data_IF_060620389185
#
_entry.id   IF_060620389185
#
_cell.length_a   1.000
_cell.length_b   1.000
_cell.length_c   1.000
_cell.angle_alpha   90.00
_cell.angle_beta   90.00
_cell.angle_gamma   90.00
#
_symmetry.space_group_name_H-M   'P 1'
#
loop_
_entity.id
_entity.type
_entity.pdbx_description
1 polymer ?
#
# COMPACT_ATOMS: atom_id res chain seq x y z
N UNK A 1 -6.38 5.71 25.08
CA UNK A 1 -6.47 5.78 23.84
C UNK A 1 -5.12 6.84 23.52
N UNK A 2 -4.46 6.77 22.25
CA UNK A 2 -3.70 7.53 21.54
C UNK A 2 -4.40 8.97 21.87
N UNK A 3 -3.35 10.37 21.56
CA UNK A 3 -3.96 11.35 20.94
C UNK A 3 -3.91 11.29 19.53
N UNK A 4 -5.48 11.31 18.97
CA UNK A 4 -5.76 11.48 17.82
C UNK A 4 -5.11 12.52 16.97
N UNK A 5 -4.69 14.00 17.45
CA UNK A 5 -4.69 14.78 17.18
C UNK A 5 -2.95 14.50 16.24
N UNK A 6 -2.28 13.36 17.08
CA UNK A 6 -0.82 13.24 16.49
C UNK A 6 -0.96 12.54 15.07
N UNK A 7 -1.91 12.13 15.09
CA UNK A 7 -2.53 11.19 14.28
C UNK A 7 -2.81 11.55 12.64
N UNK A 8 -3.35 12.67 12.50
CA UNK A 8 -4.00 13.32 11.76
C UNK A 8 -3.00 14.60 10.67
N UNK A 9 -3.13 14.47 9.35
CA UNK A 9 -2.81 15.25 8.47
C UNK A 9 -3.95 16.25 7.69
N UNK A 10 -4.45 17.42 8.75
CA UNK A 10 -5.55 18.17 7.77
C UNK A 10 -4.86 18.97 6.87
N UNK A 11 -3.51 19.03 6.77
CA UNK A 11 -3.36 20.06 5.30
C UNK A 11 -2.68 19.32 4.30
N UNK A 12 -3.34 19.75 3.63
CA UNK A 12 -3.68 18.96 1.99
C UNK A 12 -2.45 19.78 0.81
N UNK A 13 -1.62 19.43 0.29
CA UNK A 13 -1.10 19.88 -0.83
C UNK A 13 -2.01 19.64 -2.02
N UNK A 14 -2.37 20.90 -2.32
CA UNK A 14 -3.33 20.90 -3.32
C UNK A 14 -2.81 20.68 -5.03
N UNK A 15 -1.48 20.56 -5.02
CA UNK A 15 -1.17 19.41 -6.37
C UNK A 15 -0.53 17.96 -5.79
N UNK A 16 -0.43 17.00 -6.68
CA UNK A 16 -0.12 15.42 -6.31
C UNK A 16 1.70 15.92 -6.35
N UNK A 17 2.40 14.71 -5.69
CA UNK A 17 3.47 15.23 -5.55
C UNK A 17 4.17 13.38 -6.44
N UNK A 18 3.48 12.64 -7.31
CA UNK A 18 3.40 11.92 -8.13
C UNK A 18 2.58 11.99 -9.44
N UNK A 19 2.19 12.12 -10.56
CA UNK A 19 1.59 12.44 -11.44
C UNK A 19 1.46 10.95 -12.28
N UNK A 20 0.86 10.42 -12.90
CA UNK A 20 1.38 9.47 -14.46
C UNK A 20 1.91 10.03 -15.04
N UNK A 21 2.98 9.20 -15.98
CA UNK A 21 3.56 10.05 -16.91
C UNK A 21 2.77 10.47 -17.97
N UNK A 22 1.54 9.89 -18.66
CA UNK A 22 0.80 9.89 -19.47
C UNK A 22 1.85 9.64 -21.24
N UNK A 23 2.62 8.88 -20.87
CA UNK A 23 3.66 8.68 -21.84
C UNK A 23 3.48 7.17 -22.41
N UNK A 24 3.10 6.72 -23.64
CA UNK A 24 2.61 5.11 -23.99
C UNK A 24 3.74 4.38 -23.87
N UNK A 25 3.15 3.34 -23.37
CA UNK A 25 4.61 2.36 -23.33
C UNK A 25 5.26 2.35 -21.67
N UNK A 26 5.34 3.40 -20.99
CA UNK A 26 6.06 3.49 -19.68
C UNK A 26 5.28 2.94 -18.41
N UNK A 27 6.14 2.38 -17.56
CA UNK A 27 4.77 1.28 -16.62
C UNK A 27 3.89 2.15 -15.73
N UNK A 28 4.09 2.99 -15.99
CA UNK A 28 3.12 4.47 -15.28
C UNK A 28 2.36 5.49 -16.23
N UNK A 29 1.81 5.04 -17.63
CA UNK A 29 1.43 5.93 -18.29
C UNK A 29 -0.13 5.97 -18.22
N UNK A 30 -0.73 5.45 -17.11
CA UNK A 30 -2.37 5.61 -16.91
C UNK A 30 -2.69 5.90 -15.44
N UNK A 31 -1.79 5.37 -14.53
CA UNK A 31 -1.62 5.81 -12.94
C UNK A 31 -0.14 5.30 -12.29
N UNK A 32 -0.24 6.32 -11.14
CA UNK A 32 0.51 5.99 -10.29
C UNK A 32 -0.20 5.71 -8.87
N UNK A 33 0.50 4.66 -7.97
CA UNK A 33 -0.77 4.28 -6.92
C UNK A 33 0.69 3.74 -5.76
N UNK A 34 0.22 3.35 -4.36
CA UNK A 34 0.62 2.43 -3.22
C UNK A 34 1.70 2.73 -3.03
N UNK A 35 1.88 4.25 -2.93
CA UNK A 35 2.95 5.45 -1.97
C UNK A 35 3.84 4.29 -0.43
N UNK A 36 5.28 3.87 -0.88
CA UNK A 36 5.67 3.65 0.17
C UNK A 36 7.04 4.02 0.84
N UNK A 37 6.97 5.14 1.71
CA UNK A 37 8.10 5.84 1.93
C UNK A 37 9.43 5.54 2.97
N UNK A 38 10.50 5.65 2.62
CA UNK A 38 11.59 5.61 3.17
C UNK A 38 12.71 6.16 3.42
N UNK A 39 13.55 6.02 4.20
CA UNK A 39 14.66 7.17 4.21
C UNK A 39 15.77 5.93 4.17
N UNK A 40 16.63 6.33 2.88
CA UNK A 40 17.91 5.13 2.77
C UNK A 40 19.10 6.17 2.51
N UNK A 41 20.30 5.90 3.20
CA UNK A 41 21.21 7.02 3.13
C UNK A 41 20.71 8.36 3.63
N UNK A 42 21.57 9.40 2.70
CA UNK A 42 20.98 10.63 2.90
C UNK A 42 19.53 11.09 2.29
N UNK A 43 18.81 10.54 1.48
CA UNK A 43 17.89 10.77 0.96
C UNK A 43 16.51 9.78 1.53
N UNK A 44 15.25 10.56 0.76
CA UNK A 44 13.98 9.75 0.98
C UNK A 44 13.80 9.21 -0.74
N UNK A 45 13.23 7.91 -0.41
CA UNK A 45 12.99 7.00 -1.56
C UNK A 45 11.27 6.67 -1.19
N UNK A 46 10.28 6.75 -2.30
CA UNK A 46 9.24 6.07 -2.68
C UNK A 46 9.22 4.87 -3.67
N UNK A 47 8.86 3.88 -2.82
CA UNK A 47 8.29 2.81 -4.10
C UNK A 47 6.99 2.80 -4.10
N UNK A 48 6.48 2.63 -5.36
CA UNK A 48 5.33 2.88 -6.03
C UNK A 48 4.76 1.88 -6.93
N UNK A 49 3.09 1.56 -7.65
CA UNK A 49 3.11 0.89 -8.31
C UNK A 49 3.04 1.66 -9.49
N UNK A 50 2.73 1.88 -10.58
CA UNK A 50 2.42 2.04 -11.66
C UNK A 50 1.58 0.86 -12.95
N UNK A 51 0.68 1.65 -13.39
CA UNK A 51 -0.28 1.03 -14.13
C UNK A 51 -0.39 1.76 -15.72
N UNK A 52 -0.19 0.62 -16.76
CA UNK A 52 0.43 0.79 -18.06
C UNK A 52 -0.64 0.47 -19.29
N UNK A 53 -2.25 -0.14 -18.72
CA UNK A 53 -2.90 -0.75 -19.05
C UNK A 53 -3.00 -2.46 -19.15
N UNK A 54 -2.07 -2.62 -18.78
CA UNK A 54 -1.69 -4.06 -18.90
C UNK A 54 -1.47 -4.89 -17.48
N UNK A 55 -0.92 -4.17 -16.73
CA UNK A 55 -0.42 -4.55 -15.06
C UNK A 55 -0.04 -3.57 -14.18
N UNK A 56 0.39 -3.78 -13.38
CA UNK A 56 0.96 -3.35 -11.92
C UNK A 56 2.67 -3.54 -12.40
N UNK A 57 3.69 -2.50 -11.94
CA UNK A 57 5.21 -2.75 -11.74
C UNK A 57 5.56 -1.71 -10.92
N UNK A 58 6.55 -2.11 -10.20
CA UNK A 58 6.79 -1.57 -9.09
C UNK A 58 8.43 -0.95 -9.66
N UNK A 59 7.89 0.58 -9.67
CA UNK A 59 9.13 1.58 -9.24
C UNK A 59 9.41 2.10 -8.13
N UNK A 60 10.60 3.08 -8.24
CA UNK A 60 10.96 3.78 -7.03
C UNK A 60 11.63 5.56 -7.54
N UNK A 61 11.37 5.84 -7.31
CA UNK A 61 11.74 7.64 -7.03
C UNK A 61 12.24 8.09 -5.51
N UNK A 62 13.07 9.09 -5.86
CA UNK A 62 13.92 9.95 -4.69
C UNK A 62 13.73 11.20 -4.21
N UNK A 63 13.71 11.72 -3.27
CA UNK A 63 12.97 12.97 -2.54
C UNK A 63 13.95 13.67 -1.82
N UNK A 64 14.77 14.70 -1.94
CA UNK A 64 15.52 15.49 -0.64
C UNK A 64 14.46 16.15 0.48
N UNK A 65 13.07 16.67 -0.06
CA UNK A 65 12.32 17.39 0.49
C UNK A 65 10.99 16.52 1.23
N UNK A 66 10.63 15.14 0.36
CA UNK A 66 9.35 14.69 0.62
C UNK A 66 8.56 15.14 -0.06
N UNK A 67 8.67 16.40 -1.32
CA UNK A 67 7.65 17.12 -1.56
C UNK A 67 7.99 17.28 -3.32
N UNK A 68 8.81 17.01 -3.72
CA UNK A 68 9.55 16.95 -5.07
C UNK A 68 10.14 15.74 -5.43
N UNK A 69 9.58 14.95 -6.47
CA UNK A 69 10.28 13.06 -6.41
C UNK A 69 10.80 13.26 -7.65
N UNK A 70 11.67 12.74 -7.99
CA UNK A 70 12.70 12.52 -9.03
C UNK A 70 12.53 10.78 -9.42
N UNK A 71 11.88 10.68 -10.33
CA UNK A 71 11.63 8.95 -10.37
C UNK A 71 13.22 8.45 -11.20
N UNK A 72 13.71 7.08 -10.25
CA UNK A 72 14.84 6.20 -10.86
C UNK A 72 14.88 5.08 -11.72
N UNK A 73 13.27 4.20 -11.66
CA UNK A 73 12.71 3.75 -12.74
C UNK A 73 12.67 2.40 -11.92
N UNK A 74 12.07 1.56 -12.86
CA UNK A 74 11.28 0.02 -12.49
C UNK A 74 12.29 -0.72 -11.85
N UNK A 75 11.79 -1.19 -10.78
CA UNK A 75 12.57 -2.27 -10.18
C UNK A 75 12.53 -3.66 -9.83
N UNK A 76 10.72 -4.44 -10.30
CA UNK A 76 10.16 -4.77 -10.23
C UNK A 76 9.14 -4.94 -11.51
N UNK A 77 9.71 -4.95 -12.82
CA UNK A 77 8.85 -5.24 -14.20
C UNK A 77 8.48 -6.55 -14.54
N UNK A 78 7.57 -6.30 -15.55
CA UNK A 78 6.74 -7.55 -15.93
C UNK A 78 7.55 -8.67 -16.33
N UNK A 79 7.63 -9.96 -16.37
CA UNK A 79 8.60 -10.64 -16.79
C UNK A 79 8.46 -11.31 -18.04
N UNK A 80 9.52 -11.72 -18.61
CA UNK A 80 10.27 -12.29 -19.98
C UNK A 80 9.77 -13.66 -20.09
N UNK A 81 8.88 -14.63 -19.10
CA UNK A 81 8.69 -15.41 -19.06
C UNK A 81 7.12 -16.24 -18.51
N UNK A 82 6.36 -16.24 -19.73
CA UNK A 82 5.06 -16.22 -19.94
C UNK A 82 4.75 -17.09 -18.78
N UNK A 83 5.55 -18.27 -18.62
CA UNK A 83 4.84 -19.56 -17.56
C UNK A 83 5.47 -19.19 -16.02
N UNK A 84 5.91 -18.02 -15.59
CA UNK A 84 5.75 -17.79 -14.51
C UNK A 84 4.56 -17.08 -14.06
N UNK A 85 3.77 -17.01 -12.43
CA UNK A 85 3.22 -17.40 -11.88
C UNK A 85 2.58 -15.08 -11.87
N UNK A 86 4.26 -14.70 -11.98
CA UNK A 86 4.25 -12.99 -11.97
C UNK A 86 4.76 -12.56 -13.11
N UNK A 87 4.52 -12.96 -14.35
CA UNK A 87 4.66 -12.91 -15.66
C UNK A 87 4.04 -11.36 -16.14
N UNK A 88 2.76 -11.08 -15.73
CA UNK A 88 2.01 -9.83 -15.97
C UNK A 88 2.74 -8.78 -15.74
N UNK A 89 3.27 -8.46 -14.12
CA UNK A 89 3.88 -7.48 -13.55
C UNK A 89 3.69 -8.01 -11.84
N UNK A 90 4.59 -7.47 -11.51
CA UNK A 90 4.54 -7.58 -9.95
C UNK A 90 4.40 -5.85 -9.03
N UNK A 91 3.37 -6.43 -8.39
CA UNK A 91 2.92 -4.77 -6.99
C UNK A 91 3.54 -4.48 -6.22
N UNK A 92 4.52 -4.06 -5.81
CA UNK A 92 5.64 -4.18 -4.58
C UNK A 92 4.50 -4.09 -3.20
N UNK A 93 4.33 -4.45 -2.35
CA UNK A 93 3.18 -4.22 -1.17
C UNK A 93 4.13 -3.30 -0.36
N UNK A 94 5.06 -3.90 0.17
CA UNK A 94 5.86 -3.64 1.28
C UNK A 94 7.45 -3.86 1.38
N UNK A 95 8.21 -3.20 1.51
CA UNK A 95 9.54 -3.85 2.22
C UNK A 95 10.06 -3.50 3.80
N UNK A 96 10.75 -4.80 4.53
CA UNK A 96 10.67 -4.99 5.53
C UNK A 96 11.95 -3.56 6.26
N UNK A 97 11.03 -3.00 7.46
CA UNK A 97 11.58 -1.74 7.81
C UNK A 97 12.29 -2.26 9.42
N UNK A 98 13.49 -1.60 9.67
CA UNK A 98 14.28 -1.45 11.02
C UNK A 98 13.43 -1.41 12.13
N UNK A 99 12.31 -0.31 12.28
CA UNK A 99 11.64 0.09 13.05
C UNK A 99 10.09 0.33 13.16
N UNK A 100 8.67 -0.56 13.50
CA UNK A 100 7.21 0.00 13.07
C UNK A 100 7.18 1.04 14.14
N UNK A 101 8.18 1.74 14.82
CA UNK A 101 7.83 3.12 15.78
C UNK A 101 7.46 4.45 14.73
N UNK A 102 6.26 5.27 15.04
CA UNK A 102 5.64 6.10 14.24
C UNK A 102 6.41 7.03 14.41
N UNK A 103 7.49 7.67 15.57
CA UNK A 103 8.17 8.97 15.36
C UNK A 103 9.28 8.66 15.01
N UNK A 104 9.95 7.33 14.24
CA UNK A 104 10.99 7.09 13.88
C UNK A 104 11.05 7.23 12.28
N UNK A 105 11.71 7.98 11.62
CA UNK A 105 12.10 7.94 10.36
C UNK A 105 11.98 6.03 9.81
N UNK A 106 11.08 5.54 8.48
CA UNK A 106 11.16 4.90 8.26
C UNK A 106 12.57 4.12 7.61
N UNK A 107 13.37 3.33 8.03
CA UNK A 107 14.05 2.62 7.44
C UNK A 107 14.56 1.77 6.92
N UNK A 108 14.94 0.49 5.57
CA UNK A 108 14.96 -1.02 5.41
C UNK A 108 15.68 -1.13 6.29
N UNK A 109 15.34 -2.52 7.00
CA UNK A 109 15.99 -3.33 7.73
C UNK A 109 16.70 -4.83 6.57
N UNK A 110 18.13 -4.94 6.51
CA UNK A 110 18.71 -6.31 6.07
C UNK A 110 18.26 -7.56 6.81
N UNK A 111 18.23 -8.66 6.84
CA UNK A 111 18.18 -9.40 7.66
C UNK A 111 18.89 -10.80 6.10
N UNK A 112 20.44 -11.34 6.75
CA UNK A 112 20.87 -11.95 6.57
C UNK A 112 21.98 -11.09 4.87
N UNK A 113 22.27 -10.18 4.98
CA UNK A 113 22.61 -9.00 4.18
C UNK A 113 21.77 -8.77 2.96
N UNK A 114 20.46 -8.96 3.24
CA UNK A 114 19.45 -8.92 1.74
C UNK A 114 18.30 -8.07 2.46
N UNK A 115 18.10 -6.98 1.67
CA UNK A 115 16.76 -6.12 1.62
C UNK A 115 15.71 -7.22 1.24
N UNK A 116 14.00 -6.77 1.90
CA UNK A 116 13.00 -7.88 1.23
C UNK A 116 11.87 -7.15 1.30
N UNK A 117 10.94 -7.05 0.16
CA UNK A 117 10.02 -6.96 -0.59
C UNK A 117 9.26 -7.76 -0.34
N UNK A 118 7.96 -8.30 0.21
CA UNK A 118 6.88 -8.39 0.03
C UNK A 118 6.18 -7.75 -1.45
N UNK A 119 5.62 -8.27 -2.62
CA UNK A 119 4.84 -8.12 -3.96
C UNK A 119 3.88 -9.03 -3.72
N UNK A 120 2.56 -8.05 -4.72
CA UNK A 120 1.73 -9.21 -4.97
C UNK A 120 1.70 -9.27 -6.57
N UNK A 121 0.95 -10.44 -7.53
CA UNK A 121 0.86 -10.05 -8.55
C UNK A 121 -0.70 -11.00 -9.18
N UNK A 122 -1.14 -10.30 -10.61
CA UNK A 122 -2.08 -10.77 -10.59
C UNK A 122 -1.91 -11.58 -11.69
N UNK A 123 -2.91 -12.82 -11.87
CA UNK A 123 -2.11 -13.94 -13.21
C UNK A 123 -2.83 -13.46 -14.67
N UNK A 124 -3.67 -12.66 -15.10
CA UNK A 124 -3.97 -12.25 -16.22
C UNK A 124 -4.09 -10.73 -16.22
N UNK A 125 -3.43 -10.25 -17.64
CA UNK A 125 -3.79 -8.86 -18.18
C UNK A 125 -4.78 -8.31 -18.03
N UNK A 126 -4.73 -6.97 -17.80
CA UNK A 126 -5.66 -5.99 -16.91
C UNK A 126 -5.28 -5.11 -15.71
N UNK A 127 -6.56 -4.46 -15.47
CA UNK A 127 -6.29 -3.71 -14.14
C UNK A 127 -7.60 -4.77 -13.33
N UNK A 128 -6.37 -5.56 -11.78
CA UNK A 128 -6.67 -6.64 -11.27
C UNK A 128 -7.43 -7.98 -11.39
N UNK A 129 -6.94 -7.91 -12.82
CA UNK A 129 -7.55 -9.44 -13.19
C UNK A 129 -7.25 -10.72 -12.79
N UNK A 130 -7.68 -11.22 -12.32
CA UNK A 130 -7.97 -13.00 -11.66
C UNK A 130 -7.70 -12.80 -10.01
N UNK A 131 -7.19 -13.83 -9.54
CA UNK A 131 -6.73 -13.95 -8.21
C UNK A 131 -5.21 -13.77 -7.96
N UNK A 132 -5.13 -12.74 -7.41
CA UNK A 132 -3.67 -12.38 -7.36
C UNK A 132 -3.40 -13.44 -6.02
N UNK A 133 -1.85 -13.91 -6.02
CA UNK A 133 -1.02 -14.28 -5.10
C UNK A 133 0.31 -13.25 -4.00
N UNK A 134 0.55 -13.52 -3.24
CA UNK A 134 2.31 -12.81 -2.69
C UNK A 134 3.30 -13.64 -2.94
N UNK A 135 4.03 -13.06 -3.65
CA UNK A 135 5.59 -12.82 -3.67
C UNK A 135 6.32 -12.73 -2.88
N UNK A 136 7.41 -13.08 -2.36
CA UNK A 136 9.04 -12.79 -1.88
C UNK A 136 9.72 -12.34 -3.34
N UNK A 137 10.51 -10.77 -2.89
CA UNK A 137 11.95 -10.67 -3.24
C UNK A 137 12.71 -10.01 -2.54
N UNK A 138 13.81 -9.95 -3.23
CA UNK A 138 15.15 -9.60 -2.50
C UNK A 138 16.29 -9.10 -3.19
N UNK A 139 17.20 -8.12 -2.29
CA UNK A 139 17.89 -7.01 -3.27
C UNK A 139 19.14 -7.07 -2.06
N UNK A 140 20.25 -6.96 -2.69
CA UNK A 140 21.87 -7.04 -1.87
C UNK A 140 22.24 -5.11 -2.61
N UNK A 141 22.10 -4.96 -3.47
CA UNK A 141 22.44 -3.67 -3.94
C UNK A 141 21.98 -2.67 -3.61
N UNK A 142 23.15 -1.38 -2.83
CA UNK A 142 22.67 -0.63 -1.98
C UNK A 142 21.92 0.78 -2.99
N UNK A 143 21.91 0.45 -4.06
CA UNK A 143 20.96 1.81 -4.84
C UNK A 143 19.90 1.13 -5.18
N UNK A 144 19.13 0.04 -4.56
CA UNK A 144 18.24 -0.68 -4.78
C UNK A 144 17.27 -0.88 -5.73
N UNK A 145 18.08 -1.09 -6.44
CA UNK A 145 18.07 -1.18 -8.25
C UNK A 145 17.72 -2.63 -8.75
N UNK A 146 18.43 -3.73 -8.46
CA UNK A 146 18.70 -5.03 -8.92
C UNK A 146 17.71 -5.45 -8.08
N UNK A 147 16.88 -5.75 -8.36
CA UNK A 147 15.64 -6.93 -7.08
C UNK A 147 15.83 -8.55 -7.85
N UNK A 148 15.82 -9.40 -6.89
CA UNK A 148 15.48 -10.85 -7.37
C UNK A 148 14.10 -11.46 -6.51
N UNK A 149 13.30 -12.04 -7.52
CA UNK A 149 11.81 -12.89 -6.90
C UNK A 149 12.36 -14.03 -6.98
N UNK A 150 11.73 -14.88 -5.81
CA UNK A 150 11.62 -16.21 -5.67
C UNK A 150 10.74 -17.18 -6.80
N UNK A 151 11.29 -17.91 -7.27
CA UNK A 151 10.36 -18.38 -8.37
C UNK A 151 8.90 -18.74 -8.17
N UNK A 152 8.02 -19.12 -6.83
CA UNK A 152 6.90 -19.70 -6.17
C UNK A 152 6.77 -18.45 -5.52
N UNK A 153 4.94 -18.59 -5.11
CA UNK A 153 4.37 -17.60 -4.19
C UNK A 153 4.93 -18.14 -2.91
N UNK A 154 4.77 -16.84 -2.05
CA UNK A 154 4.99 -17.05 -0.34
C UNK A 154 3.66 -17.67 0.10
N UNK A 155 2.57 -17.19 -0.40
CA UNK A 155 2.03 -17.21 -0.30
C UNK A 155 0.45 -17.06 -0.92
N UNK A 156 -0.73 -18.28 -1.05
CA UNK A 156 -1.83 -18.36 -2.53
C UNK A 156 -2.70 -18.03 -1.41
N UNK A 157 -4.28 -17.80 -2.10
CA UNK A 157 -5.79 -17.87 -1.73
C UNK A 157 -5.97 -19.03 -1.87
N UNK A 158 -6.02 -19.98 -2.04
CA UNK A 158 -6.63 -21.56 -2.37
C UNK A 158 -6.50 -21.90 -0.86
N UNK A 159 -5.64 -21.89 -0.08
CA UNK A 159 -5.34 -22.89 1.15
C UNK A 159 -5.90 -21.65 2.76
N UNK A 160 -6.55 -20.71 2.39
CA UNK A 160 -7.72 -19.64 2.74
C UNK A 160 -8.73 -20.02 3.09
N UNK A 161 -9.74 -19.44 3.99
CA UNK A 161 -10.63 -19.15 4.19
C UNK A 161 -11.90 -18.33 3.04
N UNK A 162 -13.37 -18.52 3.13
CA UNK A 162 -14.38 -17.77 2.23
C UNK A 162 -13.45 -16.42 1.89
N UNK A 163 -13.27 -15.89 3.13
CA UNK A 163 -13.33 -14.04 2.98
C UNK A 163 -11.97 -14.14 1.79
N UNK A 164 -10.92 -14.70 1.34
CA UNK A 164 -9.85 -14.43 0.73
C UNK A 164 -9.61 -15.29 -0.76
N UNK A 165 -10.93 -15.94 -1.25
CA UNK A 165 -11.12 -17.06 -2.37
C UNK A 165 -10.76 -16.20 -3.95
N UNK A 166 -11.42 -14.85 -3.66
CA UNK A 166 -10.73 -14.24 -5.02
C UNK A 166 -9.68 -13.51 -5.14
N UNK A 167 -8.51 -13.49 -4.21
CA UNK A 167 -6.82 -13.59 -4.20
C UNK A 167 -6.72 -12.66 -2.94
N UNK A 168 -5.01 -12.77 -2.94
CA UNK A 168 -4.45 -11.84 -1.86
C UNK A 168 -3.42 -10.83 -2.60
N UNK A 169 -3.82 -9.75 -1.96
CA UNK A 169 -2.84 -8.50 -2.11
C UNK A 169 -2.55 -7.73 -1.03
N UNK A 170 -1.84 -6.30 -1.68
CA UNK A 170 -1.15 -5.29 -0.82
C UNK A 170 -1.15 -5.92 0.78
N UNK A 171 0.43 -5.27 1.48
CA UNK A 171 0.07 -6.21 2.89
C UNK A 171 1.15 -4.99 3.73
N UNK A 172 1.18 -4.93 4.88
CA UNK A 172 1.84 -3.83 5.72
C UNK A 172 2.74 -5.35 6.53
N UNK A 173 3.91 -5.30 6.06
CA UNK A 173 4.66 -6.32 7.10
C UNK A 173 5.84 -5.42 8.19
N UNK A 174 6.03 -6.25 9.03
CA UNK A 174 6.43 -5.78 10.35
C UNK A 174 6.92 -6.86 11.12
N UNK A 175 8.29 -6.75 11.95
CA UNK A 175 8.83 -7.41 12.81
C UNK A 175 8.34 -7.10 14.16
N UNK A 176 7.66 -7.86 15.14
CA UNK A 176 6.96 -8.18 16.22
C UNK A 176 7.10 -9.62 16.99
N UNK A 177 7.96 -9.70 18.31
CA UNK A 177 8.22 -10.61 19.01
C UNK A 177 8.76 -12.22 18.45
N UNK A 178 9.93 -11.12 17.93
CA UNK A 178 11.07 -12.47 16.85
C UNK A 178 10.40 -13.36 16.04
N UNK A 179 9.57 -12.82 15.28
CA UNK A 179 8.65 -13.13 14.27
C UNK A 179 8.35 -12.23 12.97
N UNK A 180 7.95 -12.33 12.01
CA UNK A 180 7.54 -11.09 10.82
C UNK A 180 5.90 -11.50 11.03
N UNK A 181 5.06 -10.54 10.79
CA UNK A 181 3.59 -10.30 10.90
C UNK A 181 3.39 -9.82 9.77
N UNK A 182 2.52 -10.08 8.81
CA UNK A 182 1.85 -9.78 7.94
C UNK A 182 0.61 -9.22 7.59
N UNK A 183 -0.02 -8.24 7.44
CA UNK A 183 -1.11 -7.70 7.67
C UNK A 183 -1.65 -7.69 5.99
N UNK A 184 -2.52 -8.51 5.49
CA UNK A 184 -2.71 -8.60 4.19
C UNK A 184 -4.41 -8.47 3.92
N UNK A 185 -4.56 -8.21 2.40
CA UNK A 185 -5.45 -7.97 1.96
C UNK A 185 -6.44 -9.02 1.19
N UNK A 186 -7.46 -9.11 1.07
CA UNK A 186 -7.80 -10.36 0.40
C UNK A 186 -9.23 -10.12 -0.13
N UNK A 187 -9.60 -10.60 -0.94
CA UNK A 187 -10.96 -10.41 -1.85
C UNK A 187 -11.75 -11.40 -1.74
N UNK A 188 -13.19 -11.70 -1.19
CA UNK A 188 -13.74 -12.93 -1.21
C UNK A 188 -13.78 -13.91 -2.29
N UNK A 189 -14.23 -12.63 -3.78
CA UNK A 189 -14.02 -13.27 -5.16
C UNK A 189 -13.53 -12.45 -6.12
N UNK A 190 -12.87 -13.23 -7.54
CA UNK A 190 -12.19 -12.18 -8.27
C UNK A 190 -12.85 -11.13 -9.09
N UNK A 191 -14.42 -11.13 -9.14
CA UNK A 191 -15.41 -10.83 -9.89
C UNK A 191 -16.47 -9.76 -9.06
N UNK A 192 -16.11 -8.35 -9.52
CA UNK A 192 -17.08 -7.39 -9.28
C UNK A 192 -18.24 -7.60 -8.88
N UNK A 193 -19.05 -7.08 -8.29
CA UNK A 193 -18.80 -6.22 -6.81
C UNK A 193 -18.47 -7.51 -5.74
N UNK A 194 -17.03 -7.06 -5.07
CA UNK A 194 -16.54 -7.97 -4.23
C UNK A 194 -16.28 -7.29 -2.95
N UNK A 195 -16.03 -7.86 -1.38
CA UNK A 195 -15.82 -7.40 -0.40
C UNK A 195 -14.17 -7.47 -0.38
N UNK A 196 -13.43 -6.54 0.17
CA UNK A 196 -12.33 -6.71 0.65
C UNK A 196 -12.10 -6.72 2.03
N UNK A 197 -11.05 -7.49 2.43
CA UNK A 197 -10.95 -7.30 4.51
C UNK A 197 -9.33 -7.32 4.29
N UNK A 198 -9.13 -7.06 5.94
CA UNK A 198 -7.60 -7.56 6.41
C UNK A 198 -7.39 -8.61 6.88
N UNK A 199 -6.84 -9.41 6.95
CA UNK A 199 -6.14 -10.50 7.65
C UNK A 199 -4.73 -10.63 8.33
N UNK A 200 -4.30 -11.58 8.87
CA UNK A 200 -2.71 -11.79 9.35
C UNK A 200 -2.19 -13.16 9.11
N UNK A 201 -1.28 -12.79 9.04
CA UNK A 201 -0.47 -14.44 9.10
C UNK A 201 1.13 -14.16 9.64
N UNK A 202 1.80 -14.65 10.18
CA UNK A 202 2.99 -15.01 10.06
C UNK A 202 3.68 -15.71 9.94
N UNK A 203 5.40 -15.51 10.43
CA UNK A 203 6.51 -16.30 9.48
C UNK A 203 7.13 -15.97 10.32
N UNK A 204 8.53 -17.21 10.75
CA UNK A 204 9.33 -17.41 11.13
C UNK A 204 11.04 -16.74 10.52
N UNK A 205 10.89 -17.00 8.64
CA UNK A 205 11.58 -17.12 7.63
C UNK A 205 11.28 -16.25 6.54
N UNK A 206 10.38 -15.39 6.59
CA UNK A 206 9.61 -14.81 5.60
C UNK A 206 8.89 -15.21 4.06
N UNK A 207 9.23 -16.77 4.48
CA UNK A 207 8.96 -17.74 3.48
C UNK A 207 7.66 -19.02 3.71
N UNK A 208 7.58 -19.01 5.11
CA UNK A 208 6.13 -20.05 5.25
C UNK A 208 5.64 -19.39 6.35
N UNK A 209 4.35 -19.34 5.58
CA UNK A 209 3.42 -18.11 6.38
C UNK A 209 2.21 -18.97 6.87
N UNK A 210 2.09 -18.93 7.68
CA UNK A 210 0.72 -19.41 8.94
C UNK A 210 -0.52 -18.04 9.06
N UNK A 211 -1.84 -18.85 9.06
CA UNK A 211 -2.23 -17.87 8.99
C UNK A 211 -3.24 -17.21 10.12
N UNK A 212 -3.59 -16.44 10.71
CA UNK A 212 -4.24 -16.41 11.85
C UNK A 212 -6.06 -16.97 11.60
N UNK A 213 -6.00 -17.79 12.88
CA UNK A 213 -7.45 -18.24 13.27
C UNK A 213 -8.69 -17.57 13.29
N UNK A 214 -8.57 -16.46 13.44
CA UNK A 214 -9.95 -15.98 13.31
C UNK A 214 -9.67 -14.60 12.80
N UNK A 215 -8.95 -14.74 11.34
CA UNK A 215 -9.00 -13.46 10.09
C UNK A 215 -10.77 -13.88 9.31
N UNK A 216 -11.14 -12.85 9.13
CA UNK A 216 -10.01 -11.73 9.00
C UNK A 216 -10.45 -10.82 9.97
N UNK A 217 -9.51 -10.43 10.88
CA UNK A 217 -9.03 -9.34 11.69
C UNK A 217 -9.63 -7.54 11.91
N UNK A 218 -9.31 -7.42 10.57
CA UNK A 218 -10.11 -6.03 10.45
C UNK A 218 -11.11 -6.50 9.22
N UNK A 219 -12.89 -6.58 9.59
CA UNK A 219 -14.07 -6.47 8.79
C UNK A 219 -14.41 -5.34 8.28
N UNK A 220 -15.20 -5.89 7.12
CA UNK A 220 -16.30 -4.57 6.76
C UNK A 220 -17.60 -4.65 7.61
N UNK A 221 -18.36 -3.83 8.35
CA UNK A 221 -19.32 -3.17 8.75
C UNK A 221 -20.27 -2.56 7.81
N UNK A 222 -21.69 -2.96 7.83
CA UNK A 222 -22.46 -2.38 6.93
C UNK A 222 -23.07 -1.29 7.92
N UNK A 223 -23.27 -0.24 7.22
CA UNK A 223 -23.95 1.44 7.66
C UNK A 223 -22.69 2.06 7.76
N UNK A 224 -21.73 1.93 7.52
CA UNK A 224 -20.30 2.18 7.94
C UNK A 224 -19.30 2.98 6.27
N UNK A 225 -18.90 4.02 6.74
CA UNK A 225 -17.45 4.55 5.13
C UNK A 225 -17.21 3.04 5.15
N UNK A 226 -16.79 1.72 5.57
CA UNK A 226 -16.00 0.96 5.61
C UNK A 226 -16.72 -0.83 4.72
N UNK A 227 -17.88 -0.32 4.41
CA UNK A 227 -19.13 -1.06 4.50
C UNK A 227 -18.59 -2.19 3.04
N UNK A 228 -17.54 -1.92 2.54
CA UNK A 228 -17.45 -2.65 1.38
C UNK A 228 -15.94 -3.02 1.51
N UNK A 229 -14.83 -2.29 2.06
CA UNK A 229 -13.15 -2.50 2.21
C UNK A 229 -13.02 -2.12 3.65
N UNK A 230 -11.90 -3.13 4.26
CA UNK A 230 -10.80 -2.56 5.10
C UNK A 230 -9.67 -3.03 4.39
N UNK A 231 -8.98 -2.11 4.09
CA UNK A 231 -7.67 -2.76 3.22
C UNK A 231 -6.62 -1.50 3.29
N UNK A 232 -5.62 -2.17 2.74
CA UNK A 232 -4.14 -1.57 2.22
C UNK A 232 -3.63 -0.93 3.85
N UNK A 233 -3.43 -1.98 4.95
CA UNK A 233 -3.10 -1.47 5.77
C UNK A 233 -1.37 -0.87 6.03
N UNK A 234 -1.56 -0.12 6.83
CA UNK A 234 -0.40 0.57 7.22
C UNK A 234 0.03 1.11 8.69
N UNK A 235 0.76 0.00 9.28
CA UNK A 235 0.78 -0.16 10.82
C UNK A 235 1.76 0.27 11.11
N UNK A 236 1.50 1.51 12.28
CA UNK A 236 3.24 1.92 13.10
C UNK A 236 2.41 1.86 14.41
N UNK A 237 3.40 1.77 15.60
CA UNK A 237 3.42 1.56 16.82
C UNK A 237 3.81 3.14 17.01
N UNK A 238 2.66 3.86 18.18
CA UNK A 238 2.55 4.93 18.62
C UNK A 238 2.97 4.96 20.02
N UNK A 239 4.26 5.10 20.31
CA UNK A 239 5.59 4.86 21.53
C UNK A 239 4.80 5.35 22.48
N UNK A 240 4.54 6.59 22.43
CA UNK A 240 4.16 7.41 23.55
C UNK A 240 2.62 6.85 24.31
N UNK A 241 1.82 6.61 23.46
CA UNK A 241 0.40 6.18 23.86
C UNK A 241 0.67 4.37 23.91
N UNK A 242 1.69 3.96 23.78
CA UNK A 242 1.77 2.50 23.43
C UNK A 242 0.44 1.87 22.68
N UNK A 243 0.24 2.56 21.33
CA UNK A 243 -0.61 1.76 21.06
C UNK A 243 -0.48 1.54 19.53
N UNK A 244 -0.46 0.20 18.94
CA UNK A 244 -0.64 0.32 17.21
C UNK A 244 -1.43 0.70 16.63
N UNK A 245 -1.18 1.23 15.49
CA UNK A 245 -2.43 2.06 14.61
C UNK A 245 -2.15 2.18 13.42
N UNK A 246 -3.44 1.47 12.86
CA UNK A 246 -3.25 1.01 11.26
C UNK A 246 -3.98 1.95 10.71
N UNK A 247 -3.31 3.08 9.87
CA UNK A 247 -3.71 4.04 8.57
C UNK A 247 -3.69 3.24 7.75
N UNK A 248 -5.07 2.06 6.93
CA UNK A 248 -5.98 2.05 6.35
C UNK A 248 -6.69 2.53 5.30
N UNK A 249 -7.47 2.12 5.20
CA UNK A 249 -8.63 2.78 4.08
C UNK A 249 -9.95 1.89 4.15
N UNK A 250 -11.26 2.80 4.16
CA UNK A 250 -12.43 1.47 4.16
C UNK A 250 -12.79 2.82 2.92
N UNK A 251 -13.75 1.97 2.17
CA UNK A 251 -14.51 1.99 1.18
C UNK A 251 -15.89 1.24 1.69
N UNK A 252 -16.86 2.64 1.02
CA UNK A 252 -18.30 2.16 1.18
C UNK A 252 -19.16 1.89 -0.16
N UNK A 253 -18.18 1.91 -1.04
CA UNK A 253 -19.02 1.38 -2.72
C UNK A 253 -19.12 2.76 -3.50
N UNK A 254 -18.75 4.22 -3.10
CA UNK A 254 -18.91 4.96 -3.53
C UNK A 254 -17.21 6.04 -3.29
N UNK A 255 -17.11 5.60 -2.05
CA UNK A 255 -15.85 6.73 -1.60
C UNK A 255 -14.77 6.17 -0.89
N UNK A 256 -13.40 5.54 -1.22
CA UNK A 256 -12.83 5.31 -0.68
C UNK A 256 -11.82 5.91 0.23
N UNK A 257 -11.64 6.44 1.50
CA UNK A 257 -11.44 7.12 2.71
C UNK A 257 -10.10 6.43 3.39
N UNK A 258 -9.08 7.76 3.90
CA UNK A 258 -8.22 6.74 4.95
C UNK A 258 -9.31 6.42 6.23
N UNK A 259 -8.56 5.76 7.00
CA UNK A 259 -9.12 4.53 8.00
C UNK A 259 -8.13 4.86 9.19
N UNK A 260 -9.01 4.84 10.57
CA UNK A 260 -7.83 4.77 11.32
C UNK A 260 -8.74 2.85 12.09
N UNK A 261 -7.66 2.48 12.44
CA UNK A 261 -7.64 1.49 13.33
C UNK A 261 -6.64 1.49 14.73
N UNK A 262 -7.12 0.78 15.85
CA UNK A 262 -6.19 0.36 16.91
C UNK A 262 -6.19 -0.69 17.49
N UNK A 263 -5.11 -1.17 18.20
CA UNK A 263 -4.72 -2.53 18.67
C UNK A 263 -3.82 -2.13 19.72
N UNK A 264 -3.94 -2.72 20.98
CA UNK A 264 -2.84 -3.21 22.19
C UNK A 264 -1.98 -4.19 21.54
N UNK A 265 -2.56 -5.15 21.22
CA UNK A 265 -2.06 -6.73 21.06
C UNK A 265 -2.18 -7.15 19.49
N UNK A 266 -2.00 -6.32 18.39
CA UNK A 266 -2.26 -6.63 17.20
C UNK A 266 -2.91 -7.59 16.62
N UNK A 267 -3.73 -8.23 17.21
CA UNK A 267 -4.64 -9.16 16.99
C UNK A 267 -5.96 -8.51 17.55
N UNK A 268 -6.52 -7.56 17.86
CA UNK A 268 -7.84 -6.99 18.61
C UNK A 268 -7.90 -5.94 18.20
N UNK A 269 -8.75 -5.39 17.17
CA UNK A 269 -8.54 -4.18 16.64
C UNK A 269 -9.67 -3.73 16.73
N UNK A 270 -10.03 -2.37 17.14
CA UNK A 270 -10.74 -1.11 17.15
C UNK A 270 -10.74 -0.07 15.82
N UNK A 271 -11.42 0.18 14.99
CA UNK A 271 -12.01 0.82 14.10
C UNK A 271 -12.76 2.30 14.23
N UNK A 272 -12.18 3.12 14.05
CA UNK A 272 -12.64 4.78 14.89
C UNK A 272 -13.91 4.99 13.57
N UNK A 273 -15.08 5.25 14.09
CA UNK A 273 -16.25 5.26 13.31
C UNK A 273 -16.01 6.24 12.05
N UNK A 274 -15.16 7.51 12.20
CA UNK A 274 -14.87 8.47 11.60
C UNK A 274 -13.70 8.45 10.30
N UNK A 275 -13.54 8.82 9.07
CA UNK A 275 -12.67 8.51 8.22
C UNK A 275 -11.63 9.87 8.70
N UNK A 276 -10.28 9.11 9.01
CA UNK A 276 -8.56 10.06 9.31
C UNK A 276 -8.33 10.80 8.28
N UNK A 277 -8.94 10.37 7.04
CA UNK A 277 -8.61 11.11 5.54
C UNK A 277 -9.88 11.23 4.84
N UNK A 278 -10.48 12.37 4.74
CA UNK A 278 -11.71 11.69 3.97
C UNK A 278 -11.51 12.26 2.78
N UNK A 279 -12.26 12.19 1.95
CA UNK A 279 -12.28 12.08 0.01
C UNK A 279 -12.79 14.14 -0.03
N UNK A 280 -11.92 14.84 -0.63
CA UNK A 280 -11.54 15.96 -0.93
C UNK A 280 -13.15 16.29 -1.75
N UNK A 281 -13.26 17.78 -1.63
CA UNK A 281 -14.66 18.37 -2.56
C UNK A 281 -14.53 18.35 -3.64
N UNK A 282 -15.57 18.80 -4.34
CA UNK A 282 -15.76 18.94 -5.77
C UNK A 282 -14.33 19.66 -6.45
N UNK A 283 -13.87 19.31 -7.33
CA UNK A 283 -12.34 20.03 -7.77
C UNK A 283 -11.51 19.50 -7.09
N UNK A 284 -10.88 19.21 -6.24
CA UNK A 284 -9.80 18.46 -5.71
C UNK A 284 -9.19 17.43 -5.95
N UNK A 285 -8.09 17.34 -5.67
CA UNK A 285 -7.21 15.71 -6.18
C UNK A 285 -7.59 14.57 -6.38
N UNK A 286 -8.23 14.74 -4.62
CA UNK A 286 -8.50 13.55 -4.04
C UNK A 286 -10.40 13.43 -4.00
N UNK A 287 -10.48 13.93 -4.77
CA UNK A 287 -12.59 14.21 -4.93
C UNK A 287 -13.64 13.05 -4.58
N UNK A 288 -12.50 11.77 -5.15
CA UNK A 288 -13.26 10.73 -5.35
C UNK A 288 -13.40 9.79 -4.30
N UNK A 289 -11.31 10.10 -4.11
CA UNK A 289 -10.87 8.89 -3.26
C UNK A 289 -9.40 9.58 -2.84
N UNK A 290 -9.55 9.47 -1.73
CA UNK A 290 -8.06 9.44 -0.60
C UNK A 290 -7.95 8.51 0.15
N UNK A 291 -6.78 7.20 -0.41
CA UNK A 291 -6.51 5.86 0.32
C UNK A 291 -5.55 5.32 -0.02
N UNK A 292 -5.14 3.98 0.51
CA UNK A 292 -3.80 3.46 0.09
C UNK A 292 -2.51 4.11 0.92
N UNK A 293 -2.91 4.47 2.27
CA UNK A 293 -1.70 5.41 2.98
C UNK A 293 -0.54 4.96 3.37
N UNK A 294 0.00 6.01 3.08
CA UNK A 294 1.78 5.81 3.94
C UNK A 294 2.26 6.87 4.95
N UNK A 295 2.61 6.66 6.03
CA UNK A 295 2.67 7.80 7.02
C UNK A 295 4.71 7.65 7.23
N UNK A 296 5.02 8.91 7.32
CA UNK A 296 6.51 9.28 7.67
C UNK A 296 6.35 10.57 8.55
N UNK A 297 7.17 10.07 9.84
CA UNK A 297 6.88 11.41 10.57
C UNK A 297 8.88 11.78 10.24
N UNK A 298 8.87 13.02 10.04
CA UNK A 298 10.43 13.89 9.77
C UNK A 298 10.07 15.24 10.38
N UNK A 299 10.76 15.57 11.49
CA UNK A 299 11.29 16.69 11.77
C UNK A 299 10.08 17.79 12.43
N UNK A 300 9.70 16.09 13.75
CA UNK A 300 7.92 17.04 14.12
C UNK A 300 6.65 17.11 13.16
N UNK A 301 7.07 16.94 12.00
CA UNK A 301 5.80 16.97 10.98
C UNK A 301 5.58 15.25 10.71
N UNK A 302 3.88 14.82 10.83
CA UNK A 302 3.40 13.60 9.74
C UNK A 302 3.39 13.98 8.29
N UNK A 303 3.58 13.32 7.76
CA UNK A 303 3.22 13.50 6.68
C UNK A 303 2.24 12.18 6.00
N UNK A 304 1.43 12.38 5.50
CA UNK A 304 0.71 11.49 5.23
C UNK A 304 0.49 11.06 3.53
N UNK A 305 1.20 10.13 3.22
CA UNK A 305 1.54 10.26 1.43
C UNK A 305 0.00 8.89 1.43
N UNK A 306 -0.88 9.38 -0.13
CA UNK A 306 -1.84 8.37 -0.57
C UNK A 306 -2.27 8.43 -1.67
N UNK A 307 -2.94 7.47 -1.96
CA UNK A 307 -3.72 7.53 -4.05
C UNK A 307 -4.59 8.25 -3.78
N UNK A 308 -4.72 9.44 -4.30
CA UNK A 308 -5.92 10.57 -4.88
C UNK A 308 -6.11 10.14 -6.45
N UNK A 309 -7.63 10.16 -6.03
CA UNK A 309 -8.55 10.00 -7.42
C UNK A 309 -9.29 11.12 -7.17
N UNK A 310 -9.63 11.45 -9.14
CA UNK A 310 -10.59 12.67 -9.48
C UNK A 310 -10.97 12.36 -10.15
N UNK A 311 -12.51 12.73 -11.29
CA UNK A 311 -12.28 12.39 -12.49
C UNK A 311 -11.68 13.20 -13.19
N UNK A 312 -11.19 11.93 -14.68
CA UNK A 312 -10.12 12.37 -15.26
C UNK A 312 -10.64 14.20 -16.29
N UNK A 313 -9.75 15.18 -16.69
CA UNK A 313 -10.21 15.84 -17.25
C UNK A 313 -9.51 15.73 -18.42
N UNK A 314 -9.81 16.94 -19.46
CA UNK A 314 -9.24 16.92 -20.58
C UNK A 314 -7.53 17.31 -20.69
N UNK A 315 -6.92 16.28 -20.95
CA UNK A 315 -5.16 16.58 -21.06
C UNK A 315 -4.73 16.02 -19.87
N UNK A 316 -5.53 15.33 -18.99
CA UNK A 316 -5.23 14.21 -18.13
C UNK A 316 -5.02 13.10 -18.72
N UNK A 317 -3.61 11.97 -18.16
CA UNK A 317 -3.33 10.74 -18.67
C UNK A 317 -4.94 9.86 -18.79
N UNK A 318 -4.49 9.43 -19.91
CA UNK A 318 -5.87 7.96 -20.43
C UNK A 318 -5.59 7.18 -19.24
N UNK A 319 -6.67 7.19 -18.21
CA UNK A 319 -6.71 5.61 -17.42
C UNK A 319 -7.70 4.64 -18.25
N UNK A 320 -7.21 3.20 -18.82
CA UNK A 320 -8.03 2.31 -19.05
C UNK A 320 -8.58 1.77 -17.78
N UNK A 321 -8.74 1.57 -16.80
CA UNK A 321 -8.63 1.23 -15.76
C UNK A 321 -10.51 1.55 -15.07
N UNK A 322 -11.19 1.11 -14.31
CA UNK A 322 -12.13 1.44 -13.53
C UNK A 322 -12.38 2.53 -13.25
N UNK A 323 -13.60 4.01 -13.95
CA UNK A 323 -14.06 4.69 -13.74
C UNK A 323 -13.73 6.20 -14.28
N UNK A 324 -12.86 5.81 -15.35
CA UNK A 324 -12.30 6.97 -15.98
C UNK A 324 -11.51 8.22 -15.23
N UNK A 325 -10.74 7.65 -14.00
CA UNK A 325 -10.22 8.49 -13.17
C UNK A 325 -8.52 9.18 -13.54
N UNK A 326 -8.35 10.43 -12.83
CA UNK A 326 -6.81 10.19 -12.70
C UNK A 326 -6.80 10.01 -11.44
N UNK A 327 -5.58 9.09 -11.34
CA UNK A 327 -4.82 8.37 -10.05
C UNK A 327 -3.42 8.96 -9.82
N UNK A 328 -3.26 9.54 -8.77
CA UNK A 328 -1.81 9.70 -8.34
C UNK A 328 -1.36 10.16 -7.07
N UNK A 329 -0.48 10.14 -6.77
CA UNK A 329 0.16 9.64 -5.14
C UNK A 329 0.29 11.57 -5.04
N UNK A 330 -0.43 11.78 -3.66
CA UNK A 330 -0.98 13.23 -2.91
C UNK A 330 0.25 12.95 -1.48
N UNK A 331 0.25 14.19 -0.90
CA UNK A 331 0.75 14.41 0.60
C UNK A 331 -0.25 15.38 1.25
N UNK A 332 -0.68 14.90 2.63
CA UNK A 332 -0.97 15.88 3.63
C UNK A 332 -0.27 15.88 4.57
N UNK A 333 -0.11 16.97 5.12
CA UNK A 333 0.68 17.09 6.74
C UNK A 333 0.14 17.41 8.04
N UNK A 334 0.59 17.39 9.01
CA UNK A 334 -0.02 17.58 10.36
C UNK A 334 0.13 18.85 10.74
N UNK A 335 1.41 20.21 9.93
CA UNK A 335 1.17 21.62 10.07
C UNK A 335 1.63 21.85 8.66
N UNK A 336 1.08 23.28 8.79
CA UNK A 336 0.89 23.90 6.96
C UNK A 336 2.92 23.81 6.86
N UNK A 337 2.56 23.33 5.21
CA UNK A 337 3.56 23.20 4.26
C UNK A 337 4.49 24.89 4.12
#
# INVERSE_FOLDING_TARGET
MPDLARLHAPHRRPEPVLLPSGEPGRYDSEAVDCPFVFRHRDRFYMMHIGFDGRGYQTALAASDDLLAWTRLGVILGRGTDDSRWDHVGAAGSWMLLESSDLDETPRLKKVDGRYWMIYHAYPDFGYEEGGAAMGLAWCEDEELLEWHRLPEPVMTFGDGGEWERGGLYKCCLLEHEGRYWMFYNAKEKPDWPWIEQTGLAWSDDLRVWQRHPANPLLAVSEGTFYSRYVSDPCIRFDKPSGWWVNFGFGFDGEHAQGLLALSRDLESWRILPEPSLPHGAPGEIDQTHAHKSFVVRWEGTLYHFYCACRPARPGDPAWSGAGGELRSIAVATSRPL
#
